data_IF_891240351235
#
_entry.id   IF_891240351235
#
_cell.length_a   1.000
_cell.length_b   1.000
_cell.length_c   1.000
_cell.angle_alpha   90.00
_cell.angle_beta   90.00
_cell.angle_gamma   90.00
#
_symmetry.space_group_name_H-M   'P 1'
#
loop_
_entity.id
_entity.type
_entity.pdbx_description
1 polymer ?
#
# COMPACT_ATOMS: atom_id res chain seq x y z
N UNK A 1 -19.81 70.71 -22.81
CA UNK A 1 -21.08 69.82 -22.67
C UNK A 1 -21.84 69.28 -21.49
N UNK A 2 -22.26 69.33 -20.63
CA UNK A 2 -22.98 68.67 -19.34
C UNK A 2 -22.40 67.40 -18.94
N UNK A 3 -21.78 66.85 -17.52
CA UNK A 3 -21.69 65.85 -17.75
C UNK A 3 -22.63 64.47 -17.41
N UNK A 4 -22.56 63.56 -17.87
CA UNK A 4 -23.78 62.30 -17.81
C UNK A 4 -22.88 61.27 -17.36
N UNK A 5 -23.81 60.67 -16.96
CA UNK A 5 -23.44 59.21 -16.56
C UNK A 5 -23.82 57.66 -17.38
N UNK A 6 -23.24 56.95 -18.76
CA UNK A 6 -23.63 56.16 -19.21
C UNK A 6 -24.10 54.83 -18.37
N UNK A 7 -25.50 54.03 -18.81
CA UNK A 7 -25.75 52.96 -18.16
C UNK A 7 -25.81 51.93 -19.31
N UNK A 8 -25.78 50.68 -19.28
CA UNK A 8 -26.02 49.33 -20.61
C UNK A 8 -27.05 48.91 -19.35
N UNK A 9 -28.16 48.56 -19.77
CA UNK A 9 -29.11 47.38 -18.84
C UNK A 9 -29.72 46.72 -19.65
N UNK A 10 -29.24 46.65 -21.33
CA UNK A 10 -30.08 45.94 -22.28
C UNK A 10 -29.94 44.60 -21.87
N UNK A 11 -31.29 43.71 -22.89
CA UNK A 11 -31.44 41.96 -22.36
C UNK A 11 -31.92 41.80 -23.78
N UNK A 12 -30.94 41.02 -24.15
CA UNK A 12 -29.68 40.52 -24.04
C UNK A 12 -28.27 41.49 -23.60
N UNK A 13 -27.30 40.77 -22.94
CA UNK A 13 -26.98 42.09 -22.51
C UNK A 13 -25.26 42.10 -23.98
N UNK A 14 -25.71 42.91 -24.41
CA UNK A 14 -25.24 43.53 -25.81
C UNK A 14 -24.14 45.09 -25.56
N UNK A 15 -24.17 45.41 -26.49
CA UNK A 15 -23.06 46.83 -26.67
C UNK A 15 -24.53 47.81 -26.95
N UNK A 16 -24.40 48.93 -26.48
CA UNK A 16 -25.12 50.15 -26.81
C UNK A 16 -24.45 50.94 -27.44
N UNK A 17 -24.81 51.42 -28.73
CA UNK A 17 -23.99 53.19 -29.54
C UNK A 17 -24.63 53.80 -29.36
N UNK A 18 -24.11 54.99 -28.73
CA UNK A 18 -24.90 56.22 -28.96
C UNK A 18 -24.28 57.36 -29.69
N UNK A 19 -24.77 57.82 -30.83
CA UNK A 19 -24.64 58.87 -31.55
C UNK A 19 -24.35 60.26 -31.09
N UNK A 20 -23.48 61.15 -30.52
CA UNK A 20 -23.76 63.09 -30.43
C UNK A 20 -23.36 63.49 -31.11
N UNK A 21 -24.10 64.51 -31.17
CA UNK A 21 -24.15 65.78 -32.52
C UNK A 21 -24.11 66.75 -31.69
N UNK A 22 -22.90 67.62 -32.19
CA UNK A 22 -22.84 69.09 -31.44
C UNK A 22 -23.06 69.73 -32.29
N UNK A 23 -23.96 70.39 -32.33
CA UNK A 23 -24.00 71.54 -33.32
C UNK A 23 -23.97 72.95 -33.09
N UNK A 24 -22.95 74.09 -33.16
CA UNK A 24 -23.04 75.48 -32.80
C UNK A 24 -23.65 76.57 -33.26
N UNK A 25 -23.93 77.22 -32.00
CA UNK A 25 -24.75 78.31 -32.42
C UNK A 25 -23.89 79.60 -32.26
N UNK A 26 -23.84 80.28 -32.87
CA UNK A 26 -23.30 81.80 -32.81
C UNK A 26 -24.52 82.80 -32.71
N UNK A 27 -24.89 83.49 -31.67
CA UNK A 27 -25.96 84.58 -31.89
C UNK A 27 -24.99 86.04 -31.59
N UNK A 28 -25.39 86.76 -32.30
CA UNK A 28 -24.99 88.08 -32.18
C UNK A 28 -26.75 89.09 -32.69
N UNK A 29 -26.62 90.11 -31.95
CA UNK A 29 -27.40 91.63 -31.79
C UNK A 29 -29.14 90.53 -31.96
N UNK A 30 -29.06 89.46 -31.47
CA UNK A 30 -30.44 88.76 -31.93
C UNK A 30 -30.93 88.18 -33.44
N UNK A 31 -29.46 87.67 -34.17
CA UNK A 31 -29.07 87.13 -35.14
C UNK A 31 -28.94 85.49 -34.61
N UNK A 32 -29.04 84.27 -34.95
CA UNK A 32 -27.95 82.94 -34.86
C UNK A 32 -27.78 82.86 -35.72
N UNK A 33 -26.99 82.45 -35.94
CA UNK A 33 -25.92 81.57 -37.06
C UNK A 33 -25.43 80.16 -36.52
N UNK A 34 -26.40 79.19 -37.31
CA UNK A 34 -26.09 77.60 -37.05
C UNK A 34 -24.44 77.26 -37.89
N UNK A 35 -23.56 76.45 -36.87
CA UNK A 35 -22.52 75.85 -38.08
C UNK A 35 -22.62 74.60 -38.29
N UNK A 36 -21.57 74.05 -38.81
CA UNK A 36 -21.57 73.05 -39.36
C UNK A 36 -21.61 71.73 -37.61
N UNK A 37 -22.30 70.92 -38.28
CA UNK A 37 -22.23 69.57 -36.77
C UNK A 37 -21.38 68.82 -36.66
N UNK A 38 -20.72 68.22 -35.63
CA UNK A 38 -19.85 67.39 -35.49
C UNK A 38 -20.44 66.10 -34.69
N UNK A 39 -20.32 65.04 -34.89
CA UNK A 39 -20.70 63.99 -34.19
C UNK A 39 -19.34 63.15 -33.48
N UNK A 40 -20.07 62.37 -32.62
CA UNK A 40 -18.76 61.24 -32.35
C UNK A 40 -19.68 59.96 -31.69
N UNK A 41 -19.32 58.78 -31.81
CA UNK A 41 -20.46 57.21 -31.07
C UNK A 41 -19.23 57.51 -29.52
N UNK A 42 -20.34 57.09 -29.13
CA UNK A 42 -19.80 56.45 -27.83
C UNK A 42 -20.56 55.21 -27.60
N UNK A 43 -19.66 53.90 -27.03
CA UNK A 43 -20.02 52.84 -26.71
C UNK A 43 -20.20 52.19 -26.01
N UNK A 44 -20.90 51.66 -24.95
CA UNK A 44 -21.68 50.98 -23.76
C UNK A 44 -21.34 50.14 -23.59
N UNK A 45 -20.65 49.17 -23.36
CA UNK A 45 -20.74 47.52 -23.16
C UNK A 45 -20.96 47.76 -21.72
N UNK A 46 -21.88 45.92 -21.62
CA UNK A 46 -22.69 45.81 -20.35
C UNK A 46 -22.04 45.01 -19.46
N UNK A 47 -22.41 44.98 -18.07
CA UNK A 47 -22.14 44.53 -16.98
C UNK A 47 -22.51 42.99 -17.11
N UNK A 48 -21.83 42.03 -17.45
CA UNK A 48 -22.11 40.74 -17.07
C UNK A 48 -21.48 40.36 -15.95
N UNK A 49 -21.97 38.45 -15.96
CA UNK A 49 -22.27 37.75 -14.70
C UNK A 49 -22.23 36.37 -15.40
N UNK A 50 -21.51 35.77 -14.30
CA UNK A 50 -21.30 33.97 -15.18
C UNK A 50 -22.11 33.54 -13.80
N UNK A 51 -22.76 32.05 -14.52
CA UNK A 51 -23.24 31.39 -13.52
C UNK A 51 -22.59 31.08 -12.44
N UNK A 52 -23.09 30.38 -11.18
CA UNK A 52 -22.62 29.93 -10.04
C UNK A 52 -21.40 28.71 -10.46
N UNK A 53 -19.95 28.46 -10.69
CA UNK A 53 -19.25 27.82 -10.79
C UNK A 53 -19.72 26.20 -9.42
N UNK A 54 -20.09 25.20 -9.23
CA UNK A 54 -19.60 24.28 -8.46
C UNK A 54 -18.71 24.25 -7.49
N UNK A 55 -18.86 24.28 -6.54
CA UNK A 55 -17.18 23.48 -5.60
C UNK A 55 -17.17 22.15 -5.96
N UNK A 56 -16.02 21.85 -6.14
CA UNK A 56 -15.43 20.80 -6.10
C UNK A 56 -14.56 20.19 -5.27
N UNK A 57 -14.89 18.83 -5.07
CA UNK A 57 -14.93 17.72 -3.75
C UNK A 57 -13.97 16.72 -3.98
N UNK A 58 -12.15 16.28 -4.14
CA UNK A 58 -11.86 15.72 -4.67
C UNK A 58 -10.71 15.21 -3.87
N UNK A 59 -10.12 13.93 -4.39
CA UNK A 59 -8.94 13.54 -3.79
C UNK A 59 -7.79 13.77 -4.21
N UNK A 60 -6.54 13.83 -3.88
CA UNK A 60 -5.09 13.92 -4.11
C UNK A 60 -4.70 13.15 -5.17
N UNK A 61 -4.14 13.97 -6.51
CA UNK A 61 -3.80 12.92 -8.05
C UNK A 61 -4.88 12.73 -8.79
N UNK A 62 -6.45 13.92 -8.96
CA UNK A 62 -7.46 14.03 -9.45
C UNK A 62 -6.93 15.06 -10.67
N UNK A 63 -7.01 14.66 -11.67
CA UNK A 63 -7.56 15.77 -12.64
C UNK A 63 -8.84 16.69 -13.16
N UNK A 64 -9.02 17.77 -12.90
CA UNK A 64 -10.18 18.66 -12.83
C UNK A 64 -9.78 19.27 -13.96
N UNK A 65 -10.83 18.74 -15.38
CA UNK A 65 -10.93 19.45 -16.53
C UNK A 65 -11.34 20.62 -16.93
N UNK A 66 -10.70 20.95 -17.92
CA UNK A 66 -10.91 22.44 -18.36
C UNK A 66 -12.58 23.33 -18.45
N UNK A 67 -12.69 24.38 -17.46
CA UNK A 67 -13.94 24.75 -16.94
C UNK A 67 -14.29 25.76 -17.88
N UNK A 68 -15.23 25.91 -18.96
CA UNK A 68 -15.78 26.95 -19.68
C UNK A 68 -17.18 27.85 -18.61
N UNK A 69 -16.90 28.99 -18.08
CA UNK A 69 -17.71 29.64 -17.23
C UNK A 69 -18.96 30.16 -18.42
N UNK A 70 -20.23 29.79 -17.51
CA UNK A 70 -21.45 30.05 -18.69
C UNK A 70 -21.65 31.29 -18.21
N UNK A 71 -21.94 32.30 -19.15
CA UNK A 71 -22.01 33.98 -19.05
C UNK A 71 -23.21 34.39 -19.43
N UNK A 72 -23.87 35.57 -18.94
CA UNK A 72 -25.45 36.03 -19.38
C UNK A 72 -25.11 37.09 -20.53
N UNK A 73 -23.99 37.32 -20.92
CA UNK A 73 -23.41 38.28 -22.24
C UNK A 73 -24.36 37.47 -23.65
N UNK A 74 -25.19 38.47 -24.43
CA UNK A 74 -25.70 38.23 -25.79
C UNK A 74 -24.49 38.53 -27.10
N UNK A 75 -24.99 37.88 -27.69
CA UNK A 75 -24.33 37.41 -29.07
C UNK A 75 -24.60 38.70 -30.05
N UNK A 76 -23.25 39.36 -29.86
CA UNK A 76 -22.88 40.66 -30.68
C UNK A 76 -21.60 40.54 -32.00
N UNK A 77 -21.70 40.97 -32.80
CA UNK A 77 -20.76 40.54 -33.84
C UNK A 77 -19.44 41.23 -33.49
N UNK A 78 -18.15 40.88 -33.36
CA UNK A 78 -17.17 41.06 -33.31
C UNK A 78 -16.78 41.02 -31.73
N UNK A 79 -17.71 40.69 -30.82
CA UNK A 79 -17.87 40.60 -28.96
C UNK A 79 -17.22 39.60 -28.84
N UNK A 80 -16.52 39.62 -27.85
CA UNK A 80 -15.93 37.73 -27.21
C UNK A 80 -16.05 38.52 -25.55
N UNK A 81 -16.12 37.61 -24.47
CA UNK A 81 -15.86 37.27 -23.25
C UNK A 81 -14.85 36.40 -23.25
N UNK A 82 -14.05 36.86 -22.27
CA UNK A 82 -12.62 36.39 -21.59
C UNK A 82 -12.67 36.49 -19.73
N UNK A 83 -11.94 35.58 -19.71
CA UNK A 83 -12.38 35.58 -17.74
C UNK A 83 -10.74 35.97 -17.44
N UNK A 84 -10.86 36.58 -16.19
CA UNK A 84 -9.85 36.76 -15.72
C UNK A 84 -9.65 35.39 -13.97
N UNK A 85 -8.93 34.85 -14.10
CA UNK A 85 -9.22 34.28 -12.57
C UNK A 85 -7.73 34.46 -11.60
N UNK A 86 -7.89 34.25 -10.23
CA UNK A 86 -7.13 34.64 -8.98
C UNK A 86 -7.43 32.86 -8.13
N UNK A 87 -5.99 32.69 -7.96
CA UNK A 87 -6.09 31.07 -7.21
C UNK A 87 -5.15 31.57 -5.62
N UNK A 88 -6.41 31.35 -4.70
CA UNK A 88 -5.82 31.32 -3.59
C UNK A 88 -5.26 30.25 -2.56
N UNK A 89 -4.84 29.83 -2.06
CA UNK A 89 -4.49 28.75 -1.66
C UNK A 89 -3.38 27.74 -2.08
N UNK A 90 -3.35 26.40 -1.81
CA UNK A 90 -2.13 25.30 -2.56
C UNK A 90 -2.98 24.00 -2.48
N UNK A 91 -2.41 23.42 -3.28
CA UNK A 91 -2.87 21.76 -3.72
C UNK A 91 -3.70 21.92 -4.99
N UNK A 92 -3.49 23.27 -6.21
CA UNK A 92 -3.39 22.72 -7.24
C UNK A 92 -2.89 23.18 -8.20
N UNK A 93 -2.31 22.89 -9.30
CA UNK A 93 -1.13 23.29 -10.03
C UNK A 93 -1.86 24.63 -11.07
N UNK A 94 -3.03 24.81 -11.09
CA UNK A 94 -3.77 25.87 -11.30
C UNK A 94 -3.00 27.36 -10.56
N UNK A 95 -2.63 28.44 -11.52
CA UNK A 95 -1.93 29.17 -11.57
C UNK A 95 -3.41 30.38 -11.80
N UNK A 96 -2.62 31.80 -11.28
CA UNK A 96 -3.50 33.16 -12.02
C UNK A 96 -3.44 32.79 -13.18
N UNK A 97 -4.16 33.49 -13.68
CA UNK A 97 -3.97 33.30 -15.56
C UNK A 97 -5.58 34.12 -16.24
N UNK A 98 -5.74 34.22 -17.66
CA UNK A 98 -6.48 34.75 -18.38
C UNK A 98 -6.76 33.78 -19.35
N UNK A 99 -8.00 33.75 -20.16
CA UNK A 99 -8.11 33.00 -21.05
C UNK A 99 -9.90 33.47 -21.53
N UNK A 100 -10.06 32.20 -22.61
CA UNK A 100 -11.43 31.86 -22.59
C UNK A 100 -12.08 30.99 -22.01
N UNK A 101 -11.13 29.93 -21.35
CA UNK A 101 -11.32 28.94 -20.90
C UNK A 101 -10.16 28.97 -19.47
N UNK A 102 -10.70 27.92 -18.28
CA UNK A 102 -9.89 27.87 -17.36
C UNK A 102 -9.39 26.64 -17.74
N UNK A 103 -7.73 26.71 -17.87
CA UNK A 103 -7.54 25.13 -18.26
C UNK A 103 -7.60 24.36 -17.31
N UNK A 104 -7.41 22.69 -17.73
CA UNK A 104 -7.68 21.52 -16.75
C UNK A 104 -6.29 21.92 -15.71
N UNK A 105 -6.50 21.52 -14.67
CA UNK A 105 -5.50 21.17 -13.78
C UNK A 105 -5.12 20.24 -12.74
N UNK A 106 -4.31 19.84 -12.38
CA UNK A 106 -4.09 18.36 -11.21
C UNK A 106 -4.57 19.00 -9.96
N UNK A 107 -4.61 17.81 -9.23
CA UNK A 107 -4.53 18.36 -7.42
C UNK A 107 -3.61 17.15 -6.89
N UNK A 108 -2.85 18.12 -5.47
CA UNK A 108 -2.23 17.83 -4.78
C UNK A 108 -2.69 18.10 -3.46
N UNK A 109 -2.35 16.84 -2.50
CA UNK A 109 -2.34 16.77 -0.82
C UNK A 109 -1.70 15.57 -0.23
N UNK A 110 -0.02 16.29 0.00
CA UNK A 110 0.84 15.10 0.41
C UNK A 110 0.35 15.37 2.05
N UNK A 111 -0.70 16.20 2.48
CA UNK A 111 -0.86 15.72 4.15
C UNK A 111 -1.75 14.94 4.55
N UNK A 112 -2.18 15.37 5.82
CA UNK A 112 -3.31 13.98 6.75
C UNK A 112 -4.58 15.46 6.73
N UNK A 113 -4.85 16.37 6.15
CA UNK A 113 -6.21 17.12 6.54
C UNK A 113 -6.28 17.52 5.09
N UNK A 114 -7.43 17.61 4.86
CA UNK A 114 -8.23 18.68 4.01
C UNK A 114 -7.22 20.17 3.28
N UNK A 115 -6.78 20.28 2.02
CA UNK A 115 -6.23 20.95 1.35
C UNK A 115 -7.44 21.83 0.64
N UNK A 116 -8.01 23.42 0.76
CA UNK A 116 -8.45 24.34 0.51
C UNK A 116 -7.89 24.97 -0.75
N UNK A 117 -8.34 25.55 -1.82
CA UNK A 117 -8.07 26.18 -3.01
C UNK A 117 -9.20 27.35 -3.53
N UNK A 118 -9.33 28.42 -3.44
CA UNK A 118 -10.37 29.27 -4.21
C UNK A 118 -9.49 30.08 -5.33
N UNK A 119 -11.02 29.63 -6.17
CA UNK A 119 -10.69 30.11 -7.88
C UNK A 119 -11.73 31.37 -7.77
N UNK A 120 -11.52 32.55 -8.22
CA UNK A 120 -12.45 33.81 -8.30
C UNK A 120 -11.89 34.46 -9.80
N UNK A 121 -13.20 34.28 -10.28
CA UNK A 121 -13.22 34.35 -11.77
C UNK A 121 -13.78 35.20 -12.41
N UNK A 122 -13.28 36.42 -12.91
CA UNK A 122 -13.66 37.90 -13.12
C UNK A 122 -14.20 37.68 -14.88
N UNK A 123 -15.59 37.78 -15.14
CA UNK A 123 -15.87 37.84 -16.82
C UNK A 123 -15.58 39.37 -17.47
N UNK A 124 -14.55 39.08 -18.65
CA UNK A 124 -14.36 39.89 -19.36
C UNK A 124 -15.11 40.45 -20.69
N UNK A 125 -16.00 41.45 -20.82
CA UNK A 125 -16.60 41.80 -22.17
C UNK A 125 -15.77 42.35 -22.73
N UNK A 126 -15.47 41.65 -23.92
CA UNK A 126 -14.06 42.84 -24.87
C UNK A 126 -14.98 43.00 -26.21
N UNK A 127 -14.97 44.39 -26.79
CA UNK A 127 -15.59 45.12 -27.89
C UNK A 127 -15.15 45.93 -28.41
N UNK A 128 -14.60 46.10 -30.01
CA UNK A 128 -13.81 46.89 -30.46
C UNK A 128 -12.89 47.38 -29.83
N UNK A 129 -11.53 46.97 -28.67
CA UNK A 129 -10.24 46.91 -28.31
C UNK A 129 -11.03 47.67 -26.92
N UNK A 130 -12.54 47.49 -26.63
CA UNK A 130 -12.45 47.96 -25.23
C UNK A 130 -13.24 46.83 -24.48
N UNK A 131 -13.04 46.77 -23.13
CA UNK A 131 -12.98 45.53 -22.12
C UNK A 131 -14.10 46.57 -20.64
N UNK A 132 -14.82 45.78 -20.56
CA UNK A 132 -15.39 45.81 -19.27
C UNK A 132 -15.68 44.98 -18.33
N UNK A 133 -14.78 44.89 -16.95
CA UNK A 133 -15.35 43.53 -16.36
C UNK A 133 -16.14 43.57 -15.34
N UNK A 134 -16.96 42.51 -15.78
CA UNK A 134 -18.42 41.98 -15.23
C UNK A 134 -18.22 41.58 -13.68
N UNK A 135 -19.13 41.12 -13.13
CA UNK A 135 -19.25 40.79 -11.79
C UNK A 135 -18.37 39.39 -11.23
N UNK A 136 -17.52 39.41 -10.17
CA UNK A 136 -16.91 38.05 -10.24
C UNK A 136 -17.66 37.22 -8.87
N UNK A 137 -17.53 35.98 -9.52
CA UNK A 137 -17.80 34.48 -8.66
C UNK A 137 -16.87 33.58 -8.71
N UNK A 138 -17.19 33.50 -6.99
CA UNK A 138 -15.82 32.60 -6.52
C UNK A 138 -15.96 30.77 -6.68
N UNK A 139 -15.97 29.81 -6.88
CA UNK A 139 -15.70 28.35 -6.09
C UNK A 139 -14.57 27.83 -5.54
N UNK A 140 -14.74 26.70 -4.40
CA UNK A 140 -13.23 26.26 -4.16
C UNK A 140 -13.52 24.93 -4.44
N UNK A 141 -11.90 24.31 -4.22
CA UNK A 141 -11.66 23.14 -4.72
C UNK A 141 -11.22 22.12 -3.13
N UNK A 142 -11.75 21.50 -2.73
CA UNK A 142 -11.44 20.87 -2.07
C UNK A 142 -10.77 19.81 -1.91
N UNK A 143 -9.69 19.67 -1.88
CA UNK A 143 -8.37 18.50 -2.56
C UNK A 143 -8.17 17.98 -1.00
N UNK A 144 -8.51 16.31 -1.07
CA UNK A 144 -8.60 15.47 0.29
C UNK A 144 -7.44 14.52 -0.06
N UNK A 145 -6.45 14.21 1.14
CA UNK A 145 -5.65 13.35 1.22
C UNK A 145 -5.68 12.18 0.62
N UNK A 146 -4.65 11.12 0.08
CA UNK A 146 -5.08 10.27 -0.93
C UNK A 146 -5.21 8.92 0.28
N UNK A 147 -6.21 7.95 0.27
CA UNK A 147 -6.22 6.83 1.19
C UNK A 147 -4.60 6.20 1.51
N UNK A 148 -4.29 6.08 2.42
CA UNK A 148 -3.13 5.40 2.66
C UNK A 148 -2.64 3.99 1.71
N UNK A 149 -1.36 3.54 1.02
CA UNK A 149 -1.36 2.38 0.73
C UNK A 149 -1.48 1.06 1.69
N UNK A 150 -2.17 0.22 1.07
CA UNK A 150 -2.41 -0.89 2.18
C UNK A 150 -1.49 -1.95 2.19
N UNK A 151 -0.89 -2.37 3.53
CA UNK A 151 -0.08 -3.11 3.85
C UNK A 151 -0.65 -4.37 4.90
N UNK A 152 -0.58 -5.44 4.34
CA UNK A 152 -0.91 -6.43 4.59
C UNK A 152 0.28 -7.27 5.70
N UNK A 153 1.10 -7.20 5.18
CA UNK A 153 2.55 -7.58 6.23
C UNK A 153 3.15 -8.37 5.04
N UNK A 154 4.10 -9.44 5.46
CA UNK A 154 4.87 -10.32 4.82
C UNK A 154 4.07 -11.72 4.75
N UNK A 155 4.25 -12.17 3.05
CA UNK A 155 4.40 -13.81 2.64
C UNK A 155 4.92 -14.28 4.14
N UNK A 156 4.06 -15.24 4.83
CA UNK A 156 4.80 -16.07 5.63
C UNK A 156 4.32 -17.62 5.74
N UNK A 157 5.28 -18.84 6.12
CA UNK A 157 5.67 -20.47 6.13
C UNK A 157 5.11 -20.57 7.31
N UNK A 158 4.17 -21.38 7.69
CA UNK A 158 3.93 -22.00 8.85
C UNK A 158 4.17 -23.98 8.51
N UNK A 159 4.59 -24.15 10.08
CA UNK A 159 4.28 -26.10 9.71
C UNK A 159 3.51 -25.91 10.32
N UNK A 160 2.55 -26.99 10.47
CA UNK A 160 1.95 -27.43 11.34
C UNK A 160 0.11 -26.77 12.15
N UNK A 161 0.65 -25.20 11.55
CA UNK A 161 0.24 -24.22 12.64
C UNK A 161 -1.75 -24.24 12.60
N UNK A 162 -2.28 -24.08 13.79
CA UNK A 162 -3.63 -23.86 14.14
C UNK A 162 -4.22 -22.59 14.16
N UNK A 163 -3.37 -21.48 14.24
CA UNK A 163 -3.55 -20.32 14.21
C UNK A 163 -2.47 -19.25 13.86
N UNK A 164 -2.28 -17.62 13.71
CA UNK A 164 -1.36 -16.95 13.17
C UNK A 164 -2.10 -15.55 13.76
N UNK A 165 -0.90 -14.67 13.73
CA UNK A 165 -1.66 -13.09 13.80
C UNK A 165 -1.25 -12.32 12.48
N UNK A 166 -2.35 -12.09 11.98
CA UNK A 166 -1.66 -11.02 10.96
C UNK A 166 -1.22 -9.86 10.91
N UNK A 167 -0.38 -9.30 10.26
CA UNK A 167 0.60 -8.19 11.24
C UNK A 167 0.29 -6.87 9.79
N UNK A 168 -0.67 -6.48 9.27
CA UNK A 168 -0.88 -5.23 8.91
C UNK A 168 -0.76 -4.30 9.38
N UNK A 169 -0.23 -2.83 8.55
CA UNK A 169 -0.33 -1.42 9.24
C UNK A 169 -1.55 -1.02 8.95
N UNK A 170 -1.86 0.19 9.77
CA UNK A 170 -2.61 1.19 8.96
C UNK A 170 -2.01 2.56 9.89
N UNK A 171 -2.19 3.48 9.06
CA UNK A 171 -1.38 5.19 8.72
C UNK A 171 -2.35 5.86 9.30
N UNK A 172 -2.69 6.53 10.12
CA UNK A 172 -3.08 7.63 10.34
C UNK A 172 -4.85 7.32 10.82
N UNK A 173 -5.47 8.16 10.53
CA UNK A 173 -6.78 7.83 10.84
C UNK A 173 -8.10 6.52 9.57
N UNK A 174 -7.26 6.03 9.56
CA UNK A 174 -7.39 4.98 8.32
C UNK A 174 -7.93 3.93 8.99
N UNK A 175 -9.17 3.15 8.20
CA UNK A 175 -9.62 1.97 8.70
C UNK A 175 -9.08 0.93 7.90
N UNK A 176 -9.52 -0.37 8.45
CA UNK A 176 -9.01 -1.61 7.55
C UNK A 176 -9.72 -2.82 7.69
N UNK A 177 -9.81 -3.73 6.62
CA UNK A 177 -10.78 -4.88 7.18
C UNK A 177 -9.79 -6.20 6.36
N UNK A 178 -10.22 -6.69 6.67
CA UNK A 178 -9.44 -8.48 6.35
C UNK A 178 -10.61 -9.23 6.05
N UNK A 179 -10.21 -9.68 4.58
CA UNK A 179 -11.18 -10.90 4.69
C UNK A 179 -10.15 -11.97 3.65
N UNK A 180 -10.68 -13.41 3.53
CA UNK A 180 -10.02 -14.18 2.75
C UNK A 180 -10.83 -14.41 1.64
N UNK A 181 -9.13 -14.68 1.23
CA UNK A 181 -9.37 -14.51 -0.37
C UNK A 181 -10.13 -16.49 -1.05
N UNK A 182 -8.61 -16.66 -0.45
CA UNK A 182 -8.51 -18.50 -0.99
C UNK A 182 -8.15 -19.47 0.32
N UNK A 183 -8.01 -21.04 0.25
CA UNK A 183 -7.99 -21.75 1.23
C UNK A 183 -8.51 -21.84 1.72
N UNK A 184 -8.63 -23.22 2.16
CA UNK A 184 -9.43 -23.65 3.42
C UNK A 184 -10.62 -22.64 4.48
N UNK A 185 -11.45 -22.49 4.53
CA UNK A 185 -12.42 -21.49 5.50
C UNK A 185 -11.81 -21.22 6.86
N UNK A 186 -11.28 -20.41 7.07
CA UNK A 186 -10.86 -19.78 8.49
C UNK A 186 -11.43 -18.99 9.76
N UNK A 187 -11.49 -18.52 10.77
CA UNK A 187 -11.96 -17.88 11.40
C UNK A 187 -10.88 -16.37 11.52
N UNK A 188 -11.34 -15.24 10.97
CA UNK A 188 -10.62 -13.77 11.30
C UNK A 188 -11.43 -13.59 12.51
N UNK A 189 -10.95 -13.37 13.96
CA UNK A 189 -11.44 -12.82 15.02
C UNK A 189 -11.82 -11.33 15.28
N UNK A 190 -11.17 -10.97 14.71
CA UNK A 190 -11.25 -9.37 14.84
C UNK A 190 -10.92 -8.22 12.85
N UNK A 191 -11.61 -9.13 12.38
CA UNK A 191 -11.12 -8.18 10.78
C UNK A 191 -11.08 -6.37 10.22
N UNK A 192 -11.72 -6.23 11.47
CA UNK A 192 -10.92 -4.52 11.14
C UNK A 192 -9.72 -4.53 11.99
N UNK A 193 -8.96 -5.53 12.90
CA UNK A 193 -7.62 -4.98 13.56
C UNK A 193 -6.52 -5.66 12.46
N UNK A 194 -6.08 -4.18 12.48
CA UNK A 194 -4.53 -4.62 11.45
C UNK A 194 -3.91 -5.61 12.00
N UNK A 195 -4.07 -6.45 13.67
CA UNK A 195 -3.10 -7.71 13.87
C UNK A 195 -3.93 -8.75 14.68
N UNK A 196 -5.32 -8.89 13.36
CA UNK A 196 -6.25 -10.14 13.88
C UNK A 196 -5.54 -11.11 14.04
N UNK A 197 -5.90 -11.68 14.89
CA UNK A 197 -5.82 -13.79 14.82
C UNK A 197 -6.72 -14.31 14.02
N UNK A 198 -5.69 -15.70 13.44
CA UNK A 198 -6.77 -16.28 12.60
C UNK A 198 -6.78 -17.70 13.48
N UNK A 199 -7.74 -18.21 13.23
CA UNK A 199 -7.57 -20.09 14.00
C UNK A 199 -8.57 -20.93 12.74
N UNK A 200 -8.38 -21.99 13.63
CA UNK A 200 -8.66 -23.22 12.46
C UNK A 200 -7.48 -23.39 10.61
N UNK A 201 -6.81 -22.75 10.82
CA UNK A 201 -5.48 -23.15 9.73
C UNK A 201 -5.40 -24.58 10.40
N UNK A 202 -5.08 -25.11 8.77
CA UNK A 202 -5.41 -26.77 8.08
C UNK A 202 -3.80 -26.88 7.60
N UNK A 203 -2.94 -27.69 8.08
CA UNK A 203 -1.73 -28.49 7.35
C UNK A 203 -2.42 -28.54 5.80
N UNK A 204 -0.55 -28.69 5.41
CA UNK A 204 -1.34 -28.90 3.74
C UNK A 204 -1.90 -27.51 2.94
N UNK A 205 -1.98 -26.28 3.50
CA UNK A 205 -2.77 -25.15 2.80
C UNK A 205 -1.98 -24.46 2.51
N UNK A 206 -2.33 -23.99 1.60
CA UNK A 206 -2.08 -22.17 1.24
C UNK A 206 -3.69 -21.27 1.32
N UNK A 207 -3.29 -20.20 1.91
CA UNK A 207 -3.97 -19.56 2.61
C UNK A 207 -4.00 -18.42 1.56
N UNK A 208 -4.75 -17.26 1.18
CA UNK A 208 -4.54 -15.69 0.89
C UNK A 208 -5.73 -14.92 1.71
N UNK A 209 -4.96 -13.71 2.19
CA UNK A 209 -5.86 -12.64 3.05
C UNK A 209 -5.76 -11.77 2.03
N UNK A 210 -6.37 -10.42 2.23
CA UNK A 210 -6.40 -9.28 1.48
C UNK A 210 -7.00 -8.41 2.68
N UNK A 211 -5.98 -7.23 2.68
CA UNK A 211 -5.99 -6.37 3.76
C UNK A 211 -6.74 -4.80 3.12
N UNK A 212 -7.97 -4.65 3.32
CA UNK A 212 -8.36 -3.61 2.74
C UNK A 212 -8.51 -2.28 3.50
N UNK A 213 -7.77 -1.50 2.95
CA UNK A 213 -7.93 0.22 3.71
C UNK A 213 -8.58 1.28 3.23
N UNK A 214 -9.32 1.80 4.10
CA UNK A 214 -10.08 3.20 3.79
C UNK A 214 -10.26 3.81 4.53
N UNK A 215 -11.47 5.02 4.51
CA UNK A 215 -10.74 6.14 5.70
C UNK A 215 -10.69 7.67 5.16
N UNK A 216 -10.64 7.67 3.60
CA UNK A 216 -10.71 9.33 3.12
C UNK A 216 -11.75 9.02 2.44
N UNK A 217 -13.67 9.47 2.59
CA UNK A 217 -15.04 9.70 2.33
C UNK A 217 -14.52 10.09 0.91
N UNK A 218 -15.07 8.96 -0.42
CA UNK A 218 -14.58 9.94 -1.45
C UNK A 218 -13.66 9.22 -2.31
N UNK A 219 -12.51 9.35 -1.69
CA UNK A 219 -10.85 8.89 -2.26
C UNK A 219 -11.49 6.95 -2.31
N UNK A 220 -10.42 6.56 -3.64
CA UNK A 220 -10.55 4.82 -3.63
C UNK A 220 -10.02 4.80 -2.49
N UNK A 221 -10.13 3.44 -1.89
CA UNK A 221 -9.58 2.57 -1.12
C UNK A 221 -8.73 2.08 -2.00
N UNK A 222 -7.59 1.33 -1.38
CA UNK A 222 -6.25 0.78 -1.16
C UNK A 222 -6.09 -1.00 -1.11
N UNK A 223 -5.42 -1.64 -1.49
CA UNK A 223 -5.77 -3.19 -1.01
C UNK A 223 -4.29 -3.59 -1.20
N UNK A 224 -4.23 -4.52 -0.27
CA UNK A 224 -2.88 -5.55 -0.09
C UNK A 224 -2.95 -6.56 0.28
N UNK A 225 -2.23 -7.74 0.02
CA UNK A 225 -2.05 -9.38 -0.07
C UNK A 225 -1.39 -10.25 0.32
N UNK A 226 -1.42 -11.08 1.47
CA UNK A 226 -0.55 -11.70 2.08
C UNK A 226 -0.73 -13.33 1.33
N UNK A 227 0.33 -14.13 1.12
CA UNK A 227 -0.02 -15.76 1.48
C UNK A 227 0.48 -16.24 2.57
N UNK A 228 -0.55 -17.08 3.01
CA UNK A 228 0.55 -17.91 4.30
C UNK A 228 0.48 -19.27 3.65
N UNK A 229 1.39 -20.21 3.45
CA UNK A 229 1.66 -21.36 3.27
C UNK A 229 1.81 -22.45 4.63
N UNK A 230 0.60 -23.20 4.86
CA UNK A 230 0.98 -23.85 6.50
C UNK A 230 0.94 -25.41 5.87
N UNK A 231 2.64 -25.75 5.85
CA UNK A 231 3.05 -27.00 6.05
C UNK A 231 2.51 -28.07 6.68
N UNK A 232 2.98 -29.23 5.96
CA UNK A 232 2.18 -30.58 7.00
C UNK A 232 3.20 -30.88 8.31
N UNK A 233 2.72 -31.09 9.26
CA UNK A 233 3.71 -31.17 10.39
C UNK A 233 4.81 -32.27 10.22
N UNK A 234 5.77 -32.24 10.36
CA UNK A 234 7.31 -32.75 9.73
C UNK A 234 7.25 -34.07 10.33
N UNK A 235 7.72 -34.98 10.05
CA UNK A 235 7.42 -36.44 11.12
C UNK A 235 9.04 -36.89 10.74
N UNK A 236 9.59 -36.70 11.80
CA UNK A 236 10.96 -37.44 11.80
C UNK A 236 11.04 -38.84 13.06
N UNK A 237 11.55 -40.08 12.09
CA UNK A 237 11.59 -41.53 12.62
C UNK A 237 13.00 -42.24 12.77
N UNK A 238 13.34 -42.96 13.47
CA UNK A 238 14.56 -43.30 13.28
C UNK A 238 14.31 -44.97 14.12
N UNK A 239 15.03 -46.03 13.95
CA UNK A 239 14.88 -47.07 14.43
C UNK A 239 15.51 -46.99 15.77
N UNK A 240 14.63 -47.00 17.15
CA UNK A 240 14.96 -46.90 18.08
C UNK A 240 14.93 -47.89 19.26
N UNK A 241 14.93 -49.05 18.65
CA UNK A 241 15.94 -50.27 19.39
C UNK A 241 17.31 -50.01 19.86
N UNK A 242 17.59 -49.93 21.21
CA UNK A 242 18.98 -50.01 21.76
C UNK A 242 20.28 -51.12 21.34
N UNK A 243 21.50 -50.67 20.82
CA UNK A 243 22.31 -51.50 20.54
C UNK A 243 23.26 -51.33 21.23
N UNK A 244 24.13 -52.85 21.01
CA UNK A 244 25.25 -52.94 22.19
C UNK A 244 26.18 -53.24 21.16
N UNK A 245 27.54 -52.65 21.19
CA UNK A 245 28.40 -53.20 20.62
C UNK A 245 29.69 -53.18 21.62
N UNK A 246 30.94 -53.73 21.04
CA UNK A 246 32.02 -53.55 21.94
C UNK A 246 32.78 -52.43 21.34
N UNK A 247 34.11 -51.87 22.18
CA UNK A 247 34.38 -50.90 22.26
C UNK A 247 35.32 -50.96 20.90
N UNK A 248 35.47 -49.86 20.31
CA UNK A 248 36.11 -49.23 18.57
C UNK A 248 35.27 -49.83 17.69
N UNK A 249 34.22 -50.74 17.89
CA UNK A 249 32.81 -50.81 16.81
C UNK A 249 32.02 -49.70 16.39
N UNK A 250 31.25 -49.68 15.02
CA UNK A 250 30.58 -48.69 14.93
C UNK A 250 29.14 -49.05 15.22
N UNK A 251 28.28 -48.09 15.58
CA UNK A 251 27.10 -48.56 15.60
C UNK A 251 26.03 -48.02 14.09
N UNK A 252 25.14 -48.38 14.12
CA UNK A 252 24.64 -48.27 12.66
C UNK A 252 22.68 -47.82 13.56
N UNK A 253 22.11 -46.50 13.27
CA UNK A 253 20.98 -46.59 13.75
C UNK A 253 20.36 -46.16 12.26
N UNK A 254 19.26 -46.63 11.76
CA UNK A 254 18.89 -46.77 10.70
C UNK A 254 17.85 -45.50 10.90
N UNK A 255 17.89 -44.35 10.13
CA UNK A 255 16.91 -43.55 9.84
C UNK A 255 15.98 -43.15 8.69
N UNK A 256 14.28 -43.57 8.91
CA UNK A 256 13.35 -43.72 7.72
C UNK A 256 13.35 -41.72 7.08
N UNK A 257 13.28 -41.92 5.77
CA UNK A 257 12.88 -40.94 5.24
C UNK A 257 11.72 -40.02 5.91
N UNK A 258 11.82 -39.07 6.46
CA UNK A 258 11.48 -37.93 6.80
C UNK A 258 9.79 -37.83 5.87
N UNK A 259 8.74 -37.29 6.70
CA UNK A 259 7.49 -36.93 6.12
C UNK A 259 6.98 -35.52 6.10
N UNK A 260 6.72 -34.42 5.58
CA UNK A 260 5.71 -33.51 5.91
C UNK A 260 6.83 -32.29 5.90
N UNK A 261 6.54 -31.34 6.52
CA UNK A 261 7.32 -30.13 6.02
C UNK A 261 7.28 -29.40 4.39
N UNK A 262 8.30 -28.81 4.14
CA UNK A 262 8.33 -28.83 2.51
C UNK A 262 8.92 -29.81 2.08
N UNK A 263 8.90 -31.15 2.15
CA UNK A 263 9.67 -32.15 1.18
C UNK A 263 11.11 -31.99 1.48
N UNK A 264 11.84 -30.60 1.53
CA UNK A 264 13.35 -30.59 1.59
C UNK A 264 13.73 -31.58 2.86
N UNK A 265 14.70 -31.94 3.28
CA UNK A 265 15.22 -32.39 4.73
C UNK A 265 16.72 -32.40 4.50
N UNK A 266 17.12 -31.48 5.88
CA UNK A 266 18.89 -31.40 6.40
C UNK A 266 18.55 -32.24 7.50
N UNK A 267 19.35 -33.04 7.47
CA UNK A 267 19.54 -34.06 9.00
C UNK A 267 20.49 -33.41 9.47
N UNK A 268 20.78 -33.89 11.18
CA UNK A 268 21.82 -33.96 12.23
C UNK A 268 21.61 -34.79 13.26
N UNK A 269 22.36 -35.51 13.28
CA UNK A 269 22.33 -36.46 14.22
C UNK A 269 23.01 -36.03 15.59
N UNK A 270 22.65 -36.03 16.76
CA UNK A 270 23.23 -35.77 18.21
C UNK A 270 23.56 -36.62 18.93
N UNK A 271 23.88 -36.43 20.09
CA UNK A 271 24.00 -37.28 20.99
C UNK A 271 24.24 -36.86 22.17
N UNK A 272 23.85 -37.61 23.64
CA UNK A 272 23.93 -37.19 25.13
C UNK A 272 24.15 -37.96 25.79
N UNK A 273 25.61 -37.80 26.58
CA UNK A 273 26.13 -38.49 27.82
C UNK A 273 25.41 -38.33 29.32
N UNK A 274 24.59 -37.48 28.93
CA UNK A 274 23.93 -37.24 30.92
C UNK A 274 22.34 -37.76 30.68
N UNK A 275 21.96 -38.36 30.01
CA UNK A 275 20.57 -39.12 30.27
C UNK A 275 19.30 -38.74 29.36
N UNK A 276 19.99 -37.57 28.16
CA UNK A 276 18.92 -36.58 27.17
C UNK A 276 19.08 -35.18 27.91
N UNK A 277 19.52 -34.66 28.95
CA UNK A 277 19.57 -33.36 29.27
C UNK A 277 20.39 -32.78 28.33
N UNK A 278 21.00 -32.58 27.98
CA UNK A 278 21.87 -31.92 26.68
C UNK A 278 22.20 -32.87 25.51
N UNK A 279 22.32 -32.16 24.65
CA UNK A 279 22.50 -32.79 23.20
C UNK A 279 23.28 -32.10 22.25
N UNK A 280 24.34 -32.47 22.06
CA UNK A 280 25.24 -31.87 20.82
C UNK A 280 25.59 -32.42 19.90
N UNK A 281 25.76 -31.90 18.92
CA UNK A 281 25.95 -31.95 17.20
C UNK A 281 26.87 -33.13 16.91
N UNK A 282 26.59 -34.28 16.30
CA UNK A 282 27.78 -35.23 16.21
C UNK A 282 28.74 -35.17 14.84
N UNK A 283 29.74 -34.64 14.80
CA UNK A 283 30.44 -33.51 13.66
C UNK A 283 30.08 -34.98 12.37
N UNK A 284 29.66 -34.27 11.41
CA UNK A 284 29.62 -35.04 10.34
C UNK A 284 28.63 -36.01 9.27
N UNK A 285 27.64 -36.59 10.81
CA UNK A 285 26.66 -37.23 11.05
C UNK A 285 24.82 -36.37 10.50
N UNK A 286 25.39 -36.27 8.77
CA UNK A 286 24.39 -35.47 8.55
C UNK A 286 23.96 -36.24 7.33
N UNK A 287 23.64 -37.62 7.58
CA UNK A 287 22.93 -38.38 6.91
C UNK A 287 21.87 -39.12 7.33
N UNK A 288 20.74 -39.73 6.51
CA UNK A 288 19.29 -40.51 6.92
C UNK A 288 19.89 -41.39 8.22
N UNK A 289 20.77 -42.18 7.98
CA UNK A 289 21.22 -42.87 8.56
C UNK A 289 22.53 -42.76 9.37
N UNK A 290 22.55 -43.22 10.87
CA UNK A 290 24.06 -42.76 11.75
C UNK A 290 24.91 -43.96 11.65
N UNK A 291 26.37 -43.42 11.41
CA UNK A 291 27.26 -44.47 11.20
C UNK A 291 28.00 -43.97 12.45
N UNK A 292 28.12 -44.35 13.43
CA UNK A 292 29.50 -43.90 14.65
C UNK A 292 29.63 -44.77 15.80
N UNK A 293 31.14 -44.16 15.91
CA UNK A 293 32.15 -45.09 16.96
C UNK A 293 32.32 -44.13 18.43
N UNK A 294 30.67 -44.59 19.29
CA UNK A 294 31.25 -43.96 20.45
C UNK A 294 32.62 -44.31 20.92
N UNK A 295 33.07 -43.45 22.19
CA UNK A 295 33.69 -43.67 23.05
C UNK A 295 33.28 -44.19 24.81
N UNK A 296 31.69 -44.26 24.42
CA UNK A 296 31.34 -44.15 25.86
C UNK A 296 29.87 -44.08 25.57
N UNK A 297 29.30 -45.78 26.36
CA UNK A 297 27.65 -45.16 26.38
C UNK A 297 26.61 -43.86 26.49
N UNK A 298 25.91 -43.69 25.82
CA UNK A 298 24.96 -42.33 25.44
C UNK A 298 23.97 -43.05 24.52
N UNK A 299 22.61 -41.56 24.72
CA UNK A 299 21.42 -41.63 23.92
C UNK A 299 22.16 -40.80 22.41
N UNK A 300 21.45 -41.31 21.44
CA UNK A 300 21.20 -40.23 19.78
C UNK A 300 20.14 -40.18 19.68
N UNK A 301 19.96 -38.94 18.91
CA UNK A 301 18.50 -38.39 18.18
C UNK A 301 18.91 -38.00 16.83
N UNK A 302 18.11 -37.60 15.79
CA UNK A 302 18.04 -37.17 14.85
C UNK A 302 17.30 -36.22 14.78
N UNK A 303 17.65 -34.89 14.46
CA UNK A 303 17.35 -33.83 14.39
C UNK A 303 16.66 -33.62 12.92
N UNK A 304 15.86 -32.75 11.95
CA UNK A 304 15.53 -32.70 10.86
C UNK A 304 15.05 -31.52 10.99
N UNK A 305 15.05 -30.45 9.83
CA UNK A 305 14.90 -29.28 9.35
C UNK A 305 14.00 -29.24 7.91
N UNK A 306 13.50 -28.97 8.03
CA UNK A 306 12.08 -28.52 6.72
C UNK A 306 12.22 -27.42 6.70
N UNK A 307 12.36 -26.57 6.62
CA UNK A 307 11.87 -25.03 6.66
C UNK A 307 10.30 -24.76 6.57
N UNK A 308 10.31 -23.87 7.46
CA UNK A 308 10.05 -23.73 8.97
C UNK A 308 10.45 -24.69 9.65
N UNK A 309 9.81 -26.15 9.17
CA UNK A 309 9.71 -26.87 10.39
C UNK A 309 11.32 -27.73 10.68
N UNK A 310 10.92 -28.22 12.37
CA UNK A 310 12.37 -28.58 12.77
C UNK A 310 11.64 -29.40 13.84
N UNK A 311 11.75 -30.94 14.08
CA UNK A 311 11.63 -31.62 14.77
C UNK A 311 12.46 -32.59 14.85
N UNK A 312 12.51 -32.95 16.16
CA UNK A 312 13.66 -33.98 16.44
C UNK A 312 12.97 -35.60 16.97
N UNK A 313 13.47 -36.68 16.32
CA UNK A 313 12.98 -38.08 16.52
C UNK A 313 13.02 -38.57 17.64
N UNK A 314 12.40 -39.60 18.11
CA UNK A 314 12.64 -40.13 19.49
C UNK A 314 14.07 -40.60 19.60
N UNK A 315 14.47 -41.16 21.24
CA UNK A 315 15.77 -41.45 20.97
C UNK A 315 16.09 -42.85 21.51
N UNK A 316 17.35 -43.56 20.85
CA UNK A 316 17.79 -44.37 21.58
C UNK A 316 19.20 -44.69 22.09
N UNK A 317 19.44 -45.66 22.60
CA UNK A 317 20.79 -45.76 23.64
C UNK A 317 22.01 -46.55 22.96
N UNK A 318 22.68 -46.14 23.27
CA UNK A 318 24.22 -47.19 22.46
C UNK A 318 25.03 -47.44 23.68
N UNK A 319 25.11 -48.59 23.69
CA UNK A 319 26.00 -49.07 25.19
C UNK A 319 27.15 -49.58 24.67
N UNK A 320 28.28 -48.98 25.13
CA UNK A 320 30.01 -49.52 24.75
C UNK A 320 30.05 -50.74 25.55
N UNK A 321 30.26 -51.89 25.50
CA UNK A 321 30.90 -52.83 26.50
C UNK A 321 32.41 -52.60 26.37
N UNK A 322 33.36 -52.77 27.54
CA UNK A 322 34.52 -52.65 27.44
C UNK A 322 35.36 -53.66 26.67
N UNK A 323 36.21 -53.52 26.72
CA UNK A 323 37.08 -54.55 26.14
C UNK A 323 37.52 -55.37 26.73
N UNK A 324 37.17 -56.77 26.49
CA UNK A 324 38.20 -58.22 27.41
C UNK A 324 39.58 -58.22 27.77
N UNK A 325 39.47 -57.39 29.36
CA UNK A 325 40.62 -57.50 29.57
C UNK A 325 41.28 -58.82 30.39
N UNK A 326 42.79 -58.78 31.05
CA UNK A 326 43.51 -60.44 31.54
C UNK A 326 42.84 -61.36 30.84
N UNK A 327 43.01 -61.57 29.83
CA UNK A 327 43.64 -62.78 28.36
C UNK A 327 44.87 -63.24 28.71
N UNK A 328 45.68 -63.10 30.28
CA UNK A 328 46.92 -63.39 30.60
C UNK A 328 47.14 -65.04 30.41
N UNK A 329 47.76 -65.83 29.89
CA UNK A 329 47.87 -67.43 29.16
C UNK A 329 48.84 -67.66 30.40
N UNK A 330 48.93 -67.82 31.52
CA UNK A 330 50.03 -68.34 32.97
C UNK A 330 51.00 -69.24 32.49
N UNK A 331 52.24 -68.65 31.37
CA UNK A 331 53.10 -70.24 30.80
C UNK A 331 52.49 -70.85 30.11
N UNK A 332 53.95 -71.67 30.08
CA UNK A 332 53.38 -73.02 29.44
C UNK A 332 53.03 -73.83 30.17
N UNK A 333 51.84 -74.56 30.05
CA UNK A 333 52.05 -76.00 30.78
C UNK A 333 52.35 -77.27 29.98
N UNK A 334 52.95 -78.08 30.81
CA UNK A 334 54.10 -78.77 30.32
C UNK A 334 53.24 -79.93 31.46
N UNK A 335 52.28 -80.73 30.55
CA UNK A 335 51.08 -82.05 31.39
C UNK A 335 51.67 -82.74 30.77
N UNK A 336 52.01 -84.11 31.55
CA UNK A 336 52.63 -85.52 31.55
C UNK A 336 51.79 -86.26 31.08
N UNK A 337 51.57 -87.30 30.05
CA UNK A 337 50.50 -88.23 30.50
C UNK A 337 50.36 -89.03 31.44
N UNK A 338 48.80 -89.23 31.86
CA UNK A 338 48.30 -89.21 32.54
C UNK A 338 47.92 -89.03 33.89
N UNK A 339 47.88 -87.10 33.57
CA UNK A 339 47.52 -86.33 34.92
C UNK A 339 46.62 -85.24 34.41
N UNK A 340 45.51 -85.20 35.19
CA UNK A 340 44.30 -84.33 34.52
C UNK A 340 45.08 -82.98 34.86
N UNK A 341 44.91 -82.11 33.85
CA UNK A 341 45.22 -80.57 33.75
C UNK A 341 44.63 -79.83 35.18
#
# INVERSE_FOLDING_TARGET
MPTFISTNNSSPKIPEEGTITVTPTYTNAGKSCIGNAMSFKIIVLPNISIATIPDENVCSGTIINAITPTHDAGTFSGSTVTYNWTVSGSGTTLTNGTGAVIPSFNTNNNGSSNVITTITVTPIYNYNGKSCNGNSSSFTVTIKPSTPTANAGADTVLCAATSYNLQAILIGASTGVWSQVSGSPVTITSPTSANSPITGLQQNNTYKFVWFVSGVPGCSSTTDTIEIINYTALVNLIDNTPVTICATQTATIAGQTPTGGNGFYIYQWQQSTDGGVTWTDIIGQTNATLNFTPTTTLLVRRKVVSYPCIEYSSTTSITVQPGISNNTIASNQNICINNAA
#
